data_IF_145221905473
#
_entry.id   IF_145221905473
#
_cell.length_a   1.000
_cell.length_b   1.000
_cell.length_c   1.000
_cell.angle_alpha   90.00
_cell.angle_beta   90.00
_cell.angle_gamma   90.00
#
_symmetry.space_group_name_H-M   'P 1'
#
loop_
_entity.id
_entity.type
_entity.pdbx_description
1 polymer ?
#
# COMPACT_ATOMS: atom_id res chain seq x y z
N UNK A 1 6.92 -44.65 31.66
CA UNK A 1 6.55 -43.18 32.05
C UNK A 1 7.64 -42.26 30.85
N UNK A 2 8.88 -42.15 30.48
CA UNK A 2 9.69 -41.74 29.79
C UNK A 2 9.00 -41.10 28.20
N UNK A 3 8.57 -42.24 27.56
CA UNK A 3 7.53 -42.07 26.48
C UNK A 3 6.26 -41.22 26.12
N UNK A 4 6.25 -40.98 27.10
CA UNK A 4 4.30 -40.44 27.63
C UNK A 4 4.92 -38.42 27.50
N UNK A 5 5.72 -38.69 28.15
CA UNK A 5 6.70 -37.06 28.23
C UNK A 5 7.17 -36.60 26.46
N UNK A 6 8.06 -37.64 25.78
CA UNK A 6 8.36 -37.48 24.65
C UNK A 6 7.42 -37.29 23.78
N UNK A 7 5.74 -38.03 23.83
CA UNK A 7 5.12 -37.59 23.10
C UNK A 7 4.39 -36.48 23.28
N UNK A 8 4.46 -35.96 24.16
CA UNK A 8 3.58 -34.33 24.98
C UNK A 8 4.21 -33.11 24.54
N UNK A 9 5.74 -33.14 24.40
CA UNK A 9 6.40 -32.65 23.97
C UNK A 9 6.86 -32.51 22.08
N UNK A 10 6.82 -33.44 21.34
CA UNK A 10 6.86 -33.52 20.01
C UNK A 10 5.15 -33.04 19.63
N UNK A 11 4.04 -32.82 20.32
CA UNK A 11 2.96 -32.56 20.09
C UNK A 11 2.57 -30.75 20.61
N UNK A 12 3.48 -30.03 21.98
CA UNK A 12 3.57 -29.29 22.08
C UNK A 12 4.69 -28.57 21.12
N UNK A 13 5.55 -28.85 19.98
CA UNK A 13 6.37 -28.68 19.51
C UNK A 13 5.67 -28.37 18.11
N UNK A 14 5.21 -29.61 17.66
CA UNK A 14 4.02 -29.18 16.68
C UNK A 14 3.17 -27.96 16.34
N UNK A 15 2.34 -28.00 18.05
CA UNK A 15 1.78 -26.53 17.89
C UNK A 15 2.33 -25.32 17.82
N UNK A 16 3.53 -25.56 18.55
CA UNK A 16 4.20 -24.37 18.42
C UNK A 16 4.57 -23.72 16.78
N UNK A 17 4.86 -25.10 16.18
CA UNK A 17 5.26 -24.46 14.82
C UNK A 17 3.86 -24.41 13.51
N UNK A 18 3.00 -25.41 14.27
CA UNK A 18 1.66 -25.09 13.47
C UNK A 18 1.08 -23.35 13.87
N UNK A 19 1.20 -22.88 15.04
CA UNK A 19 1.02 -21.56 15.43
C UNK A 19 1.84 -20.87 15.03
N UNK A 20 3.25 -21.02 14.72
CA UNK A 20 4.19 -20.00 14.65
C UNK A 20 4.22 -20.04 12.83
N UNK A 21 3.51 -20.43 11.99
CA UNK A 21 3.54 -21.14 10.96
C UNK A 21 2.26 -20.25 10.42
N UNK A 22 1.60 -19.78 11.14
CA UNK A 22 0.15 -18.87 10.45
C UNK A 22 0.36 -17.83 10.55
N UNK A 23 -0.04 -16.60 9.51
CA UNK A 23 0.09 -15.31 9.54
C UNK A 23 -1.24 -14.93 10.33
N UNK A 24 -0.71 -13.92 10.97
CA UNK A 24 -1.25 -12.79 11.54
C UNK A 24 -1.99 -11.85 10.88
N UNK A 25 -3.44 -10.86 11.94
CA UNK A 25 -3.35 -9.77 11.37
C UNK A 25 -2.56 -8.75 12.23
N UNK A 26 -2.64 -7.47 12.21
CA UNK A 26 -1.52 -6.22 12.78
C UNK A 26 -2.71 -5.50 12.96
N UNK A 27 -2.90 -5.27 14.72
CA UNK A 27 -3.72 -4.30 15.24
C UNK A 27 -3.81 -2.93 14.83
N UNK A 28 -4.47 -1.69 14.67
CA UNK A 28 -4.21 -0.32 14.12
C UNK A 28 -2.65 0.55 14.64
N UNK A 29 -2.17 0.87 14.37
CA UNK A 29 -0.97 1.99 14.54
C UNK A 29 -1.03 3.27 14.10
N UNK A 30 -0.33 4.23 15.11
CA UNK A 30 -0.51 5.77 14.31
C UNK A 30 1.45 5.98 14.76
N UNK A 31 1.54 7.13 14.12
CA UNK A 31 3.32 7.62 14.62
C UNK A 31 2.59 8.99 13.67
N UNK A 32 3.78 9.88 13.90
CA UNK A 32 4.12 11.04 13.75
C UNK A 32 5.76 11.03 12.84
N UNK A 33 5.53 11.99 11.75
CA UNK A 33 7.14 12.10 11.15
C UNK A 33 7.62 11.04 10.66
N UNK A 34 7.59 10.97 9.79
CA UNK A 34 8.45 10.46 8.60
C UNK A 34 9.76 11.09 7.73
N UNK A 35 10.85 11.25 8.18
CA UNK A 35 11.69 12.38 7.28
C UNK A 35 12.40 11.59 6.36
N UNK A 36 12.19 12.53 5.28
CA UNK A 36 13.09 12.11 3.93
C UNK A 36 14.29 11.79 4.31
N UNK A 37 15.14 11.30 3.60
CA UNK A 37 16.80 11.38 3.35
C UNK A 37 17.32 12.14 3.51
N UNK A 38 16.62 13.37 2.76
CA UNK A 38 17.64 14.44 2.43
C UNK A 38 16.42 15.34 2.34
N UNK A 39 16.46 16.06 4.17
CA UNK A 39 15.79 17.20 4.78
C UNK A 39 15.04 18.07 3.52
N UNK A 40 13.62 17.59 3.62
CA UNK A 40 12.27 18.67 3.21
C UNK A 40 12.79 19.00 2.04
N UNK A 41 12.61 18.22 0.72
CA UNK A 41 12.54 19.35 -0.23
C UNK A 41 10.04 19.78 0.46
N UNK A 42 10.44 20.97 0.53
CA UNK A 42 8.86 21.73 0.23
C UNK A 42 8.34 21.95 -1.45
N UNK A 43 7.23 21.24 -1.33
CA UNK A 43 6.72 21.26 -2.47
C UNK A 43 6.16 22.67 -2.82
N UNK A 44 6.96 22.99 -3.74
CA UNK A 44 6.87 24.29 -4.51
C UNK A 44 6.76 24.17 -6.04
N UNK A 45 6.31 23.05 -6.48
CA UNK A 45 5.76 23.07 -7.92
C UNK A 45 4.71 23.26 -8.40
N UNK A 46 4.30 23.34 -9.75
CA UNK A 46 2.57 23.19 -10.16
C UNK A 46 2.35 21.72 -10.09
N UNK A 47 2.79 20.75 -9.78
CA UNK A 47 2.03 19.79 -9.78
C UNK A 47 3.10 18.49 -8.75
N UNK A 48 1.96 17.53 -8.83
CA UNK A 48 2.67 16.62 -7.98
C UNK A 48 2.30 15.21 -8.93
N UNK A 49 3.66 14.25 -8.97
CA UNK A 49 3.57 13.11 -9.25
C UNK A 49 3.26 11.95 -8.53
N UNK A 50 2.36 11.25 -8.65
CA UNK A 50 1.75 10.13 -7.31
C UNK A 50 1.63 9.20 -8.40
N UNK A 51 1.93 7.49 -7.82
CA UNK A 51 1.93 6.09 -8.45
C UNK A 51 1.44 4.85 -7.66
N UNK A 52 1.19 4.29 -8.06
CA UNK A 52 0.49 3.03 -7.33
C UNK A 52 1.06 1.81 -7.80
N UNK A 53 1.68 1.18 -7.13
CA UNK A 53 2.30 -0.40 -7.86
C UNK A 53 1.87 -1.80 -6.80
N UNK A 54 1.33 -2.93 -7.36
CA UNK A 54 1.39 -3.81 -6.75
C UNK A 54 2.54 -4.48 -7.07
N UNK A 55 3.76 -4.47 -6.52
CA UNK A 55 4.99 -5.19 -6.75
C UNK A 55 5.10 -6.28 -6.36
N UNK A 56 4.18 -7.20 -6.03
CA UNK A 56 4.65 -8.83 -5.99
C UNK A 56 5.52 -9.78 -5.30
N UNK A 57 5.96 -8.89 -4.54
CA UNK A 57 7.42 -8.85 -3.30
C UNK A 57 8.59 -9.02 -4.44
N UNK A 58 8.39 -7.67 -5.29
CA UNK A 58 9.87 -7.99 -6.80
C UNK A 58 9.58 -8.92 -7.56
N UNK A 59 8.37 -10.09 -7.23
CA UNK A 59 9.05 -11.46 -8.22
C UNK A 59 7.73 -10.98 -9.27
N UNK A 60 8.89 -10.77 -10.47
CA UNK A 60 8.37 -10.35 -12.38
C UNK A 60 8.02 -11.63 -12.85
N UNK A 61 6.74 -11.20 -13.69
CA UNK A 61 6.55 -12.80 -14.57
C UNK A 61 7.30 -13.88 -15.25
N UNK A 62 8.42 -13.45 -15.28
CA UNK A 62 10.01 -14.24 -15.53
C UNK A 62 10.03 -15.28 -14.04
N UNK A 63 9.13 -14.74 -12.92
CA UNK A 63 9.67 -15.64 -11.75
C UNK A 63 10.89 -15.10 -11.07
N UNK A 64 11.91 -14.36 -11.45
CA UNK A 64 12.88 -13.87 -11.26
C UNK A 64 12.33 -12.62 -9.72
N UNK A 65 12.93 -12.37 -8.69
CA UNK A 65 12.75 -11.22 -8.00
C UNK A 65 14.08 -10.26 -7.73
N UNK A 66 13.75 -8.90 -8.35
CA UNK A 66 14.83 -7.94 -8.57
C UNK A 66 14.00 -6.33 -8.30
N UNK A 67 14.41 -6.25 -7.22
CA UNK A 67 13.90 -4.70 -6.28
C UNK A 67 14.30 -3.94 -7.56
N UNK A 68 15.74 -3.97 -8.24
CA UNK A 68 15.98 -2.73 -8.67
C UNK A 68 15.38 -2.30 -10.11
N UNK A 69 14.60 -3.73 -10.34
CA UNK A 69 13.44 -3.31 -11.49
C UNK A 69 12.80 -2.62 -11.18
N UNK A 70 11.65 -2.84 -10.42
CA UNK A 70 10.69 -1.53 -9.75
C UNK A 70 11.17 -0.41 -9.42
N UNK A 71 12.58 -0.15 -8.74
CA UNK A 71 12.84 0.68 -8.58
C UNK A 71 13.62 1.72 -9.84
N UNK A 72 13.46 0.86 -11.06
CA UNK A 72 13.42 2.15 -12.22
C UNK A 72 12.19 2.04 -12.84
N UNK A 73 11.50 1.72 -12.35
CA UNK A 73 9.94 1.61 -13.01
C UNK A 73 9.18 2.51 -12.69
N UNK A 74 9.34 3.06 -10.82
CA UNK A 74 8.90 3.71 -10.15
C UNK A 74 9.81 5.48 -9.73
N UNK A 75 10.66 4.91 -10.80
CA UNK A 75 11.73 6.55 -10.77
C UNK A 75 11.09 7.61 -11.01
N UNK A 76 11.09 8.91 -10.65
CA UNK A 76 10.40 10.21 -11.01
C UNK A 76 9.71 10.35 -9.98
N UNK A 77 8.91 9.34 -9.62
CA UNK A 77 7.19 10.19 -8.93
C UNK A 77 7.81 10.49 -7.28
N UNK A 78 6.99 11.44 -7.26
CA UNK A 78 7.54 12.31 -5.94
C UNK A 78 6.55 11.16 -4.66
N UNK A 79 5.56 10.86 -5.05
CA UNK A 79 4.92 9.89 -4.04
C UNK A 79 4.09 8.73 -4.86
N UNK A 80 5.08 7.35 -4.20
CA UNK A 80 4.62 5.95 -5.05
C UNK A 80 4.14 4.98 -3.52
N UNK A 81 2.92 4.78 -3.64
CA UNK A 81 2.04 3.45 -2.83
C UNK A 81 2.35 2.60 -3.41
N UNK A 82 2.64 1.34 -2.46
CA UNK A 82 3.12 0.33 -2.37
C UNK A 82 2.55 -0.99 -2.11
N UNK A 83 1.95 -1.96 -3.09
CA UNK A 83 0.88 -3.45 -2.30
C UNK A 83 1.99 -4.55 -2.42
N UNK A 84 1.70 -5.26 -1.89
CA UNK A 84 2.32 -6.73 -1.62
C UNK A 84 4.28 -6.51 -1.29
N UNK A 85 4.67 -5.31 -0.27
CA UNK A 85 6.00 -5.11 0.06
C UNK A 85 6.30 -6.65 1.15
N UNK A 86 7.36 -6.99 0.46
CA UNK A 86 8.16 -8.13 1.80
C UNK A 86 8.62 -7.44 2.41
N UNK A 87 8.30 -7.65 4.09
CA UNK A 87 8.64 -7.12 5.27
C UNK A 87 10.11 -7.79 5.52
N UNK A 88 11.51 -6.85 6.34
CA UNK A 88 11.93 -7.49 6.98
C UNK A 88 12.41 -9.06 6.80
N UNK A 89 13.66 -9.89 6.48
CA UNK A 89 13.69 -10.99 6.78
C UNK A 89 14.93 -11.36 7.90
N UNK A 90 14.82 -12.03 8.63
CA UNK A 90 15.67 -12.86 9.81
C UNK A 90 17.34 -12.17 9.00
N UNK A 91 17.76 -11.55 9.63
CA UNK A 91 18.89 -10.94 9.82
C UNK A 91 19.05 -9.94 8.86
N UNK A 92 18.65 -9.62 8.09
CA UNK A 92 18.33 -8.50 6.96
C UNK A 92 18.15 -6.97 7.66
N UNK A 93 17.16 -7.08 8.85
CA UNK A 93 17.18 -5.87 9.46
C UNK A 93 16.34 -4.82 8.35
N UNK A 94 15.90 -4.88 6.91
CA UNK A 94 15.41 -4.19 6.41
C UNK A 94 13.97 -4.64 5.79
N UNK A 95 13.09 -3.97 5.11
CA UNK A 95 12.35 -4.42 4.34
C UNK A 95 12.81 -4.18 2.87
N UNK A 96 12.14 -4.38 1.96
CA UNK A 96 12.13 -3.77 0.70
C UNK A 96 11.55 -1.95 0.26
N UNK A 97 10.78 -1.95 1.32
CA UNK A 97 10.33 -0.45 0.96
C UNK A 97 11.29 0.83 1.43
N UNK A 98 12.44 0.29 2.71
CA UNK A 98 13.52 0.89 3.17
C UNK A 98 14.57 1.13 1.87
N UNK A 99 14.55 -0.34 1.46
CA UNK A 99 15.77 -0.66 0.01
C UNK A 99 15.48 0.89 -0.97
N UNK A 100 14.10 0.22 -1.53
CA UNK A 100 13.84 1.48 -2.42
C UNK A 100 13.77 2.97 -2.37
N UNK A 101 13.24 3.09 -0.71
CA UNK A 101 13.37 4.73 -0.24
C UNK A 101 14.74 5.10 -0.58
N UNK A 102 15.53 4.15 0.30
CA UNK A 102 17.49 4.27 -0.02
C UNK A 102 17.82 4.69 -1.14
N UNK A 103 17.52 4.03 -2.50
CA UNK A 103 18.05 4.01 -3.99
C UNK A 103 17.89 5.19 -4.28
N UNK A 104 16.01 5.43 -4.18
CA UNK A 104 15.26 6.66 -4.62
C UNK A 104 15.60 8.18 -4.08
N UNK A 105 15.80 8.27 -2.87
CA UNK A 105 15.83 9.22 -1.69
C UNK A 105 14.72 9.55 -1.01
N UNK A 106 13.39 8.68 -0.99
CA UNK A 106 12.37 8.99 -0.89
C UNK A 106 12.27 8.42 0.71
N UNK A 107 11.76 9.28 1.41
CA UNK A 107 11.12 8.39 2.90
C UNK A 107 10.53 7.17 2.73
N UNK A 108 10.41 6.26 3.75
CA UNK A 108 9.95 4.76 3.26
C UNK A 108 9.35 4.60 4.44
N UNK A 109 7.70 4.59 4.53
CA UNK A 109 7.61 3.46 5.63
C UNK A 109 6.93 2.39 4.97
N UNK A 110 6.81 1.42 6.10
CA UNK A 110 6.63 0.15 5.58
C UNK A 110 5.44 -0.31 6.59
N UNK A 111 4.52 -0.39 6.30
CA UNK A 111 2.62 -0.55 6.82
C UNK A 111 2.61 -2.22 6.68
N UNK A 112 2.78 -3.09 7.55
CA UNK A 112 2.45 -4.32 7.91
C UNK A 112 1.02 -5.09 7.96
N UNK A 113 0.81 -5.86 6.90
CA UNK A 113 -0.84 -6.01 7.26
C UNK A 113 -1.01 -7.87 7.80
N UNK A 114 0.19 -8.04 8.15
CA UNK A 114 0.21 -9.81 8.68
C UNK A 114 1.48 -9.89 8.84
N UNK A 115 1.83 -10.46 10.12
CA UNK A 115 3.30 -11.14 10.82
C UNK A 115 3.18 -12.45 10.42
N UNK A 116 4.28 -13.41 10.48
CA UNK A 116 4.80 -14.56 10.43
C UNK A 116 5.44 -14.95 11.90
N UNK A 117 5.07 -16.12 12.68
CA UNK A 117 5.47 -15.43 13.94
C UNK A 117 5.79 -14.46 14.47
N UNK A 118 6.81 -13.52 15.04
CA UNK A 118 6.76 -11.78 15.34
C UNK A 118 7.27 -11.01 14.64
N UNK A 119 7.77 -11.69 13.10
CA UNK A 119 8.31 -10.52 12.19
C UNK A 119 7.40 -10.42 11.60
N UNK A 120 6.64 -8.81 11.44
CA UNK A 120 6.04 -8.16 9.88
C UNK A 120 6.78 -8.78 8.65
N UNK A 121 5.65 -9.38 8.10
CA UNK A 121 5.92 -10.07 7.11
C UNK A 121 5.59 -10.15 5.49
N UNK A 122 4.57 -8.86 5.37
CA UNK A 122 4.04 -8.72 4.51
C UNK A 122 3.33 -7.25 4.73
N UNK A 123 2.68 -6.60 4.07
CA UNK A 123 1.91 -5.00 3.93
C UNK A 123 1.92 -4.18 2.13
N UNK A 124 1.77 -2.91 3.18
CA UNK A 124 1.95 -1.94 2.04
C UNK A 124 3.22 -1.10 2.20
N UNK A 125 3.33 -0.16 1.64
CA UNK A 125 4.14 1.02 1.96
C UNK A 125 3.97 2.09 0.83
N UNK A 126 4.41 3.29 1.74
CA UNK A 126 4.77 4.51 0.74
C UNK A 126 6.15 5.11 1.06
N UNK A 127 6.26 5.41 -0.61
CA UNK A 127 7.64 6.35 -0.73
C UNK A 127 7.20 8.08 -0.74
N UNK A 128 7.89 8.59 -0.16
CA UNK A 128 7.06 9.82 -0.20
C UNK A 128 8.77 11.03 -0.26
N UNK A 129 8.90 11.79 -1.43
CA UNK A 129 9.64 12.92 -1.19
C UNK A 129 9.41 14.05 -0.03
N UNK A 130 8.45 14.17 0.41
CA UNK A 130 7.64 15.51 0.77
C UNK A 130 8.31 14.65 2.55
N UNK A 131 7.70 15.64 3.94
CA UNK A 131 7.65 15.29 4.94
C UNK A 131 6.38 15.03 5.37
N UNK A 132 6.23 13.97 5.56
CA UNK A 132 5.12 13.52 6.22
C UNK A 132 4.78 13.44 7.77
N UNK A 133 4.01 14.38 7.83
CA UNK A 133 3.60 14.93 9.32
C UNK A 133 2.87 14.18 10.26
N UNK A 134 2.22 12.89 9.76
CA UNK A 134 1.02 12.04 10.94
C UNK A 134 0.89 10.84 9.41
N UNK A 135 0.96 9.43 10.19
CA UNK A 135 -0.20 8.49 9.81
C UNK A 135 -0.61 7.98 10.59
N UNK A 136 -1.54 6.61 10.22
CA UNK A 136 -2.34 6.28 10.93
C UNK A 136 -2.43 4.94 9.60
N UNK A 137 -2.58 3.38 10.36
CA UNK A 137 -2.77 1.94 10.11
C UNK A 137 -3.60 1.52 10.68
N UNK A 138 -5.12 1.45 9.90
CA UNK A 138 -6.21 0.52 10.36
C UNK A 138 -6.04 -0.25 9.72
N UNK A 139 -6.29 -1.29 10.58
CA UNK A 139 -6.59 -2.80 10.05
C UNK A 139 -7.86 -2.89 9.51
N UNK A 140 -8.37 -3.60 8.61
CA UNK A 140 -9.31 -3.67 7.71
C UNK A 140 -10.26 -4.81 8.29
N UNK A 141 -11.45 -5.01 8.59
CA UNK A 141 -12.24 -6.34 8.96
C UNK A 141 -13.74 -6.70 8.56
N UNK A 142 -14.00 -7.36 8.59
CA UNK A 142 -13.31 -8.88 8.75
C UNK A 142 -12.10 -9.24 7.45
N UNK A 143 -11.25 -10.23 7.79
CA UNK A 143 -10.08 -10.49 7.04
C UNK A 143 -10.80 -11.65 7.05
N UNK A 144 -11.18 -12.33 5.90
CA UNK A 144 -11.82 -13.44 5.41
C UNK A 144 -10.80 -14.26 4.31
N UNK A 145 -10.53 -15.56 4.88
CA UNK A 145 -9.41 -16.41 4.00
C UNK A 145 -7.95 -16.15 4.83
N UNK A 146 -6.92 -15.73 4.06
CA UNK A 146 -5.10 -16.21 4.40
C UNK A 146 -4.96 -14.38 4.54
N UNK A 147 -5.32 -13.75 3.56
CA UNK A 147 -5.15 -12.33 3.16
C UNK A 147 -5.62 -11.37 4.93
N UNK A 148 -4.77 -10.55 5.39
CA UNK A 148 -5.02 -10.03 6.31
C UNK A 148 -4.71 -8.53 5.32
N UNK A 149 -5.64 -7.56 5.52
CA UNK A 149 -5.67 -6.42 4.88
C UNK A 149 -5.72 -4.92 6.28
N UNK A 150 -4.75 -3.74 5.66
CA UNK A 150 -4.94 -2.45 6.23
C UNK A 150 -4.98 -0.49 4.90
N UNK A 151 -5.88 -0.32 5.82
CA UNK A 151 -5.97 1.34 5.34
C UNK A 151 -4.67 2.12 5.79
N UNK A 152 -4.00 2.66 5.06
CA UNK A 152 -2.89 3.83 5.60
C UNK A 152 -2.91 5.15 5.27
N UNK A 153 -3.57 5.79 5.96
CA UNK A 153 -3.68 7.07 5.98
C UNK A 153 -2.30 7.96 6.38
N UNK A 154 -1.75 8.82 5.64
CA UNK A 154 -0.61 9.96 5.96
C UNK A 154 -0.69 11.27 5.72
N UNK A 155 -1.08 12.30 5.88
CA UNK A 155 -0.90 13.40 5.61
C UNK A 155 0.57 14.24 5.38
N UNK A 156 0.48 14.80 4.03
CA UNK A 156 1.62 15.72 3.61
C UNK A 156 1.39 17.04 3.68
N UNK A 157 2.20 17.94 3.78
CA UNK A 157 1.95 19.22 3.30
C UNK A 157 2.57 19.52 2.01
N UNK A 158 1.21 20.00 1.31
CA UNK A 158 1.67 20.75 -0.25
C UNK A 158 1.28 21.80 0.01
N UNK A 159 2.25 22.87 -0.64
CA UNK A 159 2.19 24.49 0.03
C UNK A 159 1.50 24.56 0.65
N UNK A 160 1.64 24.23 1.63
CA UNK A 160 0.55 25.10 3.22
C UNK A 160 -0.30 24.23 3.13
N UNK A 161 -0.92 23.91 2.71
CA UNK A 161 -1.95 22.62 2.69
C UNK A 161 -1.86 21.22 2.78
N UNK A 162 -2.77 20.44 4.01
CA UNK A 162 -2.44 19.34 4.39
C UNK A 162 -3.48 18.30 2.96
N UNK A 163 -2.57 17.07 2.63
CA UNK A 163 -2.96 16.45 1.50
C UNK A 163 -3.04 15.05 2.13
N UNK A 164 -3.96 14.21 1.65
CA UNK A 164 -3.91 12.60 2.94
C UNK A 164 -3.99 11.86 1.66
N UNK A 165 -2.97 11.18 1.67
CA UNK A 165 -2.40 9.87 0.90
C UNK A 165 -2.56 8.56 1.77
N UNK A 166 -3.82 7.63 1.10
CA UNK A 166 -4.43 7.18 1.72
C UNK A 166 -3.81 5.48 0.66
N UNK A 167 -3.38 4.52 1.57
CA UNK A 167 -3.09 3.21 0.62
C UNK A 167 -3.74 2.02 1.12
N UNK A 168 -3.84 1.31 0.57
CA UNK A 168 -4.57 0.26 0.41
C UNK A 168 -3.99 -0.89 -0.31
N UNK A 169 -4.70 -2.24 0.34
CA UNK A 169 -4.56 -3.29 -1.12
C UNK A 169 -6.10 -3.97 -0.23
N UNK A 170 -6.83 -4.43 -1.06
CA UNK A 170 -7.88 -4.75 -0.32
C UNK A 170 -8.21 -6.45 -0.93
N UNK A 171 -9.03 -7.15 -0.14
CA UNK A 171 -9.49 -8.61 -1.06
C UNK A 171 -10.32 -8.48 -1.62
N UNK A 172 -10.69 -9.68 -2.57
CA UNK A 172 -11.79 -10.05 -3.96
C UNK A 172 -12.77 -9.59 -3.21
N UNK A 173 -14.06 -8.84 -3.47
CA UNK A 173 -15.45 -8.60 -2.90
C UNK A 173 -15.94 -10.11 -2.32
N UNK A 174 -15.66 -10.68 -3.05
CA UNK A 174 -16.49 -12.12 -2.73
C UNK A 174 -16.17 -12.22 -0.65
N UNK A 175 -15.09 -12.22 -0.44
CA UNK A 175 -14.65 -11.55 1.10
C UNK A 175 -14.94 -10.80 2.24
N UNK A 176 -15.88 -10.38 1.59
CA UNK A 176 -16.87 -9.33 2.24
C UNK A 176 -16.77 -7.78 1.76
N UNK A 177 -17.86 -6.64 1.67
CA UNK A 177 -17.90 -5.10 1.30
C UNK A 177 -17.33 -4.61 2.62
N UNK A 178 -17.63 -5.15 3.76
CA UNK A 178 -16.97 -4.08 4.75
C UNK A 178 -15.93 -3.49 4.38
N UNK A 179 -14.59 -4.05 3.85
CA UNK A 179 -13.52 -3.07 4.02
C UNK A 179 -13.42 -2.19 3.05
N UNK A 180 -14.70 -2.29 1.87
CA UNK A 180 -14.73 -1.08 1.16
C UNK A 180 -15.29 -0.12 1.14
N UNK A 181 -16.03 0.11 2.30
CA UNK A 181 -16.72 0.91 3.40
C UNK A 181 -16.12 1.90 4.05
N UNK A 182 -15.25 0.94 5.04
CA UNK A 182 -14.48 1.16 5.97
C UNK A 182 -13.23 2.12 5.13
N UNK A 183 -12.69 1.95 4.03
CA UNK A 183 -11.86 2.57 3.17
C UNK A 183 -12.27 3.56 2.33
N UNK A 184 -13.44 3.76 1.63
CA UNK A 184 -14.18 4.75 1.37
C UNK A 184 -14.79 5.83 2.35
N UNK A 185 -15.21 5.54 3.50
CA UNK A 185 -15.78 6.43 4.79
C UNK A 185 -14.61 7.12 5.23
N UNK A 186 -13.13 6.76 5.42
CA UNK A 186 -11.98 7.31 5.43
C UNK A 186 -11.24 8.30 4.30
N UNK A 187 -11.55 7.62 3.31
CA UNK A 187 -11.06 8.75 2.53
C UNK A 187 -12.30 9.61 1.62
N UNK A 188 -13.38 9.27 2.31
CA UNK A 188 -14.56 11.06 2.03
C UNK A 188 -14.50 11.90 3.16
N UNK A 189 -13.67 11.52 4.61
CA UNK A 189 -13.21 12.21 5.36
C UNK A 189 -12.42 13.26 4.98
N UNK A 190 -11.77 13.65 4.07
CA UNK A 190 -10.75 14.12 3.74
C UNK A 190 -10.85 15.24 2.23
N UNK A 191 -11.21 16.49 2.16
CA UNK A 191 -11.69 17.23 1.10
C UNK A 191 -10.22 16.96 0.06
N UNK A 192 -9.13 17.13 0.40
CA UNK A 192 -7.98 16.90 -0.79
C UNK A 192 -7.66 15.48 -0.20
N UNK A 193 -7.31 14.71 -1.21
CA UNK A 193 -7.24 13.44 -0.96
C UNK A 193 -6.75 12.45 -2.12
N UNK A 194 -5.80 11.49 -1.81
CA UNK A 194 -5.50 10.68 -2.96
C UNK A 194 -5.61 9.35 -2.41
N UNK A 195 -6.51 8.50 -2.66
CA UNK A 195 -6.81 6.77 -2.31
C UNK A 195 -5.94 6.30 -3.33
N UNK A 196 -4.82 5.45 -3.01
CA UNK A 196 -3.84 4.60 -3.91
C UNK A 196 -4.22 2.87 -3.73
N UNK A 197 -3.80 1.93 -4.16
CA UNK A 197 -3.92 0.51 -4.26
C UNK A 197 -4.46 -0.14 -5.23
N UNK A 198 -4.30 -1.54 -4.95
CA UNK A 198 -5.18 -3.03 -5.50
C UNK A 198 -6.48 -3.07 -4.89
N UNK A 199 -7.46 -2.45 -5.36
CA UNK A 199 -8.79 -3.02 -4.78
C UNK A 199 -9.09 -4.14 -5.18
N UNK A 200 -9.14 -4.98 -5.65
CA UNK A 200 -9.00 -6.59 -6.57
C UNK A 200 -10.09 -6.18 -6.58
N UNK A 201 -11.47 -5.03 -7.40
CA UNK A 201 -12.56 -4.75 -8.22
C UNK A 201 -12.10 -3.57 -9.16
N UNK A 202 -13.12 -3.77 -10.44
CA UNK A 202 -13.19 -2.61 -10.65
C UNK A 202 -14.12 -1.44 -10.33
N UNK A 203 -14.21 -0.25 -10.66
CA UNK A 203 -14.91 0.91 -10.22
C UNK A 203 -16.31 0.34 -10.49
N UNK A 204 -16.45 -0.63 -11.30
CA UNK A 204 -18.43 -0.64 -11.77
C UNK A 204 -18.46 -2.00 -10.68
N UNK A 205 -17.97 -1.93 -9.98
CA UNK A 205 -18.18 -3.08 -8.75
C UNK A 205 -19.39 -2.72 -7.98
N UNK A 206 -20.65 -3.53 -7.42
CA UNK A 206 -21.47 -2.74 -6.85
C UNK A 206 -20.71 -2.26 -5.34
N UNK A 207 -19.79 -3.07 -4.38
CA UNK A 207 -18.89 -2.81 -3.36
C UNK A 207 -18.60 -1.41 -3.86
N UNK A 208 -17.38 -1.18 -4.54
CA UNK A 208 -17.08 0.16 -5.14
C UNK A 208 -17.72 1.14 -5.16
N UNK A 209 -19.15 1.53 -6.01
CA UNK A 209 -19.94 2.62 -6.10
C UNK A 209 -20.92 2.55 -5.10
N UNK A 210 -21.43 1.73 -3.97
CA UNK A 210 -22.00 1.93 -2.85
C UNK A 210 -21.71 2.81 -2.33
N UNK A 211 -20.29 3.27 -1.74
CA UNK A 211 -19.40 3.73 -0.98
C UNK A 211 -18.39 4.80 -1.11
N UNK A 212 -18.51 4.89 -2.95
CA UNK A 212 -17.70 6.27 -3.49
C UNK A 212 -18.16 7.66 -2.76
N UNK A 213 -16.98 8.23 -2.47
CA UNK A 213 -17.77 9.60 -2.18
C UNK A 213 -18.02 10.41 -3.67
N UNK A 214 -19.41 10.82 -3.58
CA UNK A 214 -19.76 11.60 -4.41
C UNK A 214 -18.73 13.01 -5.76
N UNK A 215 -17.99 13.01 -5.11
CA UNK A 215 -17.20 13.97 -5.83
C UNK A 215 -15.45 13.64 -5.92
N UNK A 216 -15.54 12.13 -6.34
CA UNK A 216 -14.42 11.65 -6.29
C UNK A 216 -14.47 11.07 -7.82
N UNK A 217 -12.53 11.19 -8.13
CA UNK A 217 -12.47 11.53 -9.79
C UNK A 217 -11.61 10.07 -9.36
N UNK A 218 -11.98 9.58 -10.75
CA UNK A 218 -11.30 7.76 -10.95
C UNK A 218 -10.01 8.46 -12.07
N UNK A 219 -8.72 9.21 -11.33
CA UNK A 219 -7.68 9.84 -12.22
C UNK A 219 -7.29 8.82 -13.48
N UNK A 220 -7.40 7.51 -13.25
CA UNK A 220 -6.68 6.97 -14.47
C UNK A 220 -7.91 6.62 -15.55
N UNK A 221 -9.11 6.37 -15.45
CA UNK A 221 -10.66 6.94 -15.99
C UNK A 221 -10.47 7.87 -16.91
N UNK A 222 -10.40 9.24 -16.33
CA UNK A 222 -10.58 10.38 -16.88
C UNK A 222 -8.75 10.49 -17.58
N UNK A 223 -8.24 9.92 -17.48
CA UNK A 223 -7.02 9.66 -18.64
C UNK A 223 -7.32 8.88 -19.68
N UNK A 224 -8.55 8.17 -20.07
CA UNK A 224 -8.51 7.34 -20.67
C UNK A 224 -7.98 5.48 -20.29
N UNK A 225 -7.83 5.98 -19.31
CA UNK A 225 -7.30 4.46 -19.08
C UNK A 225 -8.59 3.17 -18.78
N UNK A 226 -8.24 2.02 -18.93
CA UNK A 226 -9.65 0.79 -18.95
C UNK A 226 -10.31 0.43 -17.69
N UNK A 227 -11.33 1.27 -17.39
CA UNK A 227 -12.33 1.24 -15.94
C UNK A 227 -12.09 -0.37 -15.80
N UNK A 228 -12.09 -1.19 -16.20
CA UNK A 228 -11.98 -2.90 -16.00
C UNK A 228 -10.64 -3.05 -14.73
N UNK A 229 -9.55 -1.68 -15.08
CA UNK A 229 -8.84 -2.75 -14.08
C UNK A 229 -8.93 -2.42 -12.65
N UNK A 230 -7.89 -3.57 -11.95
CA UNK A 230 -8.28 -3.26 -10.15
C UNK A 230 -7.08 -2.26 -9.28
N UNK A 231 -6.00 -2.05 -10.08
CA UNK A 231 -5.36 -1.05 -9.30
C UNK A 231 -5.70 0.16 -9.54
N UNK A 232 -6.03 1.04 -8.45
CA UNK A 232 -6.87 2.56 -8.91
C UNK A 232 -5.45 3.85 -8.63
N UNK A 233 -6.14 5.11 -8.60
CA UNK A 233 -5.45 6.78 -8.27
C UNK A 233 -6.82 7.32 -8.09
N UNK A 234 -7.72 7.52 -7.55
CA UNK A 234 -9.01 8.08 -6.70
C UNK A 234 -8.33 9.50 -6.00
N UNK A 235 -9.61 10.64 -6.57
CA UNK A 235 -8.85 11.58 -6.16
C UNK A 235 -10.31 12.36 -5.54
N UNK A 236 -9.58 13.67 -4.43
CA UNK A 236 -10.66 14.61 -3.95
C UNK A 236 -9.67 15.70 -4.04
N UNK A 237 -10.43 16.86 -4.45
CA UNK A 237 -9.74 18.20 -4.45
C UNK A 237 -8.80 18.34 -5.10
N UNK A 238 -8.29 17.59 -6.22
CA UNK A 238 -6.77 17.90 -7.09
C UNK A 238 -7.65 17.81 -8.96
N UNK A 239 -6.83 17.88 -9.33
CA UNK A 239 -7.04 17.27 -10.73
C UNK A 239 -6.04 16.96 -11.73
N UNK A 240 -6.19 16.17 -12.65
CA UNK A 240 -5.57 15.31 -13.34
C UNK A 240 -4.61 16.18 -14.57
N UNK A 241 -3.45 16.40 -14.78
CA UNK A 241 -2.87 16.80 -15.41
C UNK A 241 -2.58 15.57 -17.02
N UNK A 242 -1.62 14.72 -16.39
CA UNK A 242 -1.25 13.32 -17.39
C UNK A 242 -1.32 12.11 -16.49
N UNK A 243 -1.83 10.96 -17.44
CA UNK A 243 -1.76 9.66 -16.32
C UNK A 243 -0.46 8.82 -17.42
N UNK A 244 0.33 7.68 -16.90
CA UNK A 244 0.73 6.87 -17.82
C UNK A 244 0.91 5.63 -16.68
N UNK A 245 1.40 4.63 -17.86
CA UNK A 245 1.71 3.00 -17.22
C UNK A 245 2.54 2.19 -17.51
N UNK A 246 3.22 1.79 -16.60
CA UNK A 246 4.44 0.92 -17.56
C UNK A 246 3.53 -0.76 -17.48
N UNK A 247 4.51 -1.48 -18.43
CA UNK A 247 3.57 -2.62 -18.67
C UNK A 247 3.91 -3.96 -17.69
N UNK A 248 3.34 -4.74 -17.61
CA UNK A 248 3.56 -6.04 -16.62
C UNK A 248 4.55 -6.65 -16.90
N UNK A 249 5.47 -6.69 -16.05
CA UNK A 249 6.57 -7.86 -16.34
C UNK A 249 7.79 -7.45 -14.56
N UNK A 250 8.21 -6.53 -14.58
CA UNK A 250 8.70 -6.38 -13.54
C UNK A 250 7.75 -6.76 -11.95
N UNK A 251 6.54 -6.94 -12.53
CA UNK A 251 5.37 -7.45 -11.35
C UNK A 251 4.51 -8.37 -12.20
N UNK A 252 3.40 -9.08 -11.89
CA UNK A 252 2.08 -9.41 -12.28
C UNK A 252 0.82 -7.77 -12.24
N UNK A 253 1.47 -7.00 -12.30
CA UNK A 253 0.50 -6.33 -12.11
C UNK A 253 1.19 -4.97 -13.04
N UNK A 254 0.31 -4.03 -13.76
CA UNK A 254 0.91 -2.89 -14.01
C UNK A 254 1.33 -1.70 -13.37
N UNK A 255 2.43 -1.18 -13.24
CA UNK A 255 2.32 0.61 -12.28
C UNK A 255 1.67 1.29 -12.99
N UNK A 256 1.02 2.30 -12.24
CA UNK A 256 -0.09 3.19 -12.88
C UNK A 256 1.12 4.95 -12.07
N UNK A 257 0.72 5.96 -12.70
CA UNK A 257 1.22 7.02 -12.06
C UNK A 257 0.58 8.50 -12.81
N UNK A 258 -0.06 8.88 -12.10
CA UNK A 258 -0.84 10.42 -13.03
C UNK A 258 0.34 11.59 -12.29
N UNK A 259 0.35 12.53 -12.94
CA UNK A 259 0.90 14.10 -12.21
C UNK A 259 -0.66 14.86 -12.24
N UNK A 260 -0.34 15.19 -10.96
CA UNK A 260 -1.61 16.19 -10.49
C UNK A 260 -1.53 17.50 -9.73
N UNK A 261 -2.40 18.14 -10.10
CA UNK A 261 -2.47 19.77 -9.61
C UNK A 261 -2.95 20.01 -8.80
N UNK A 262 -2.78 21.36 -7.62
CA UNK A 262 -3.39 21.29 -6.07
C UNK A 262 -4.33 22.33 -7.36
N UNK A 263 -5.29 21.98 -6.88
CA UNK A 263 -6.72 23.34 -6.95
C UNK A 263 -6.44 24.57 -5.45
#
# INVERSE_FOLDING_TARGET
MLGIWTGLAVLALGGVIFLASRVWSLRGQRGTVLAAPDRTKTFNGPALTVGTYNIHRARGTDGRRDLRRIARVISGCDIVALQEVEGPRPGSGHNQAWHLGRWLRLAAHFAPSRKLFFFPHRGNALLCRFPVSYWQRLALFPSTGRAHRNLTVYQVDLAGSPVHILNTHLSKPAEGASPFEAVMSAFGQYPRAILLGDFNAPMDHPAMRRWLPPDTVDALADAGFDPMRVDMILIRGLSVDEAWSSPIGPSDHPFFAVRLRLQ
#
